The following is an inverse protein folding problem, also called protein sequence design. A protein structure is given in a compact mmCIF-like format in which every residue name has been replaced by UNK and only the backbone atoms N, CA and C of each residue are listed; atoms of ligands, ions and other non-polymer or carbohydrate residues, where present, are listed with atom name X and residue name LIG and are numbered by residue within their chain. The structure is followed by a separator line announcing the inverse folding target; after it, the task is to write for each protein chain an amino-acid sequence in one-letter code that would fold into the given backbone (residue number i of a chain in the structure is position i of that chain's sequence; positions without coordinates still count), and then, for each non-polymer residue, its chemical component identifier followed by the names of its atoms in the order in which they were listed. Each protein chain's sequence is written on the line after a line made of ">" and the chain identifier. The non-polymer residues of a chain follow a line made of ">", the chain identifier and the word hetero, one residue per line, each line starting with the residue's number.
data_IF_386569861526
#
_entry.id   IF_386569861526
#
_cell.length_a   1.000
_cell.length_b   1.000
_cell.length_c   1.000
_cell.angle_alpha   90.00
_cell.angle_beta   90.00
_cell.angle_gamma   90.00
#
_symmetry.space_group_name_H-M   'P 1'
#
loop_
_entity.id
_entity.type
_entity.pdbx_description
1 polymer ?
#
# COMPACT_ATOMS: atom_id res chain seq x y z
N UNK A 1 28.15 1.81 -1.87
CA UNK A 1 27.54 1.12 -2.53
C UNK A 1 27.35 0.20 -2.17
N UNK A 2 26.17 -0.09 -2.42
CA UNK A 2 24.78 -1.00 -1.37
C UNK A 2 24.14 -1.87 -2.74
N UNK A 3 25.11 -2.94 -3.10
CA UNK A 3 24.61 -4.25 -4.29
C UNK A 3 23.34 -4.64 -4.17
N UNK A 4 23.14 -4.50 -5.17
CA UNK A 4 21.59 -5.16 -5.33
C UNK A 4 21.82 -6.36 -5.94
N UNK A 5 20.93 -7.43 -4.60
CA UNK A 5 21.39 -8.75 -4.81
C UNK A 5 20.22 -9.50 -6.02
N UNK A 6 19.81 -9.43 -7.25
CA UNK A 6 19.20 -10.09 -7.70
C UNK A 6 18.65 -11.36 -7.28
N UNK A 7 17.63 -11.45 -6.66
CA UNK A 7 16.72 -12.77 -6.14
C UNK A 7 16.13 -12.94 -7.44
N UNK A 8 16.56 -14.16 -8.03
CA UNK A 8 14.92 -15.06 -8.93
C UNK A 8 14.76 -16.20 -8.07
N UNK A 9 13.17 -15.90 -7.82
CA UNK A 9 12.76 -16.37 -6.94
C UNK A 9 11.36 -16.55 -7.25
N UNK A 10 10.36 -17.75 -7.00
CA UNK A 10 8.56 -17.52 -7.43
C UNK A 10 7.75 -17.20 -6.58
N UNK A 11 7.14 -15.60 -6.90
CA UNK A 11 6.60 -15.17 -6.05
C UNK A 11 5.32 -15.73 -6.07
N UNK A 12 5.13 -16.59 -4.75
CA UNK A 12 4.21 -17.07 -4.16
C UNK A 12 3.12 -16.07 -3.60
N UNK A 13 2.26 -15.10 -4.14
CA UNK A 13 1.41 -14.42 -3.78
C UNK A 13 -0.09 -15.16 -3.51
N UNK A 14 0.11 -15.05 -1.60
CA UNK A 14 -0.75 -15.12 -0.86
C UNK A 14 -1.58 -14.33 -1.22
N UNK A 15 -3.08 -13.59 -1.64
CA UNK A 15 -3.81 -12.71 -1.41
C UNK A 15 -4.31 -13.29 -0.12
N UNK A 16 -3.64 -12.55 1.23
CA UNK A 16 -4.81 -12.53 2.13
C UNK A 16 -5.35 -11.45 2.82
N UNK A 17 -6.94 -11.15 2.77
CA UNK A 17 -7.96 -10.90 2.77
C UNK A 17 -8.18 -11.25 4.55
N UNK A 18 -7.25 -9.72 5.35
CA UNK A 18 -7.95 -10.38 6.66
C UNK A 18 -9.47 -9.03 6.58
N UNK A 19 -10.36 -10.02 6.69
CA UNK A 19 -11.95 -9.26 7.56
C UNK A 19 -11.97 -9.13 8.83
N UNK A 20 -12.05 -7.88 9.47
CA UNK A 20 -12.44 -7.20 11.18
C UNK A 20 -13.58 -7.43 10.73
N UNK A 21 -13.90 -8.54 11.52
CA UNK A 21 -15.27 -8.43 12.26
C UNK A 21 -16.38 -7.72 12.23
N UNK A 22 -17.67 -8.14 12.02
CA UNK A 22 -18.94 -7.25 11.44
C UNK A 22 -19.67 -7.68 13.63
N UNK A 23 -20.10 -6.25 13.92
CA UNK A 23 -20.88 -6.55 14.67
C UNK A 23 -22.19 -5.56 14.18
N UNK A 24 -23.69 -5.93 14.55
CA UNK A 24 -24.50 -6.14 13.93
C UNK A 24 -25.25 -4.26 14.52
N UNK A 25 -25.29 -3.36 13.29
CA UNK A 25 -26.36 -2.69 13.84
C UNK A 25 -26.96 -1.77 12.75
N UNK A 26 -28.24 -2.12 12.20
CA UNK A 26 -29.50 -1.72 10.81
C UNK A 26 -29.14 -0.03 10.69
N UNK A 27 -27.60 0.11 10.41
CA UNK A 27 -27.43 1.86 10.09
C UNK A 27 -26.49 1.12 8.48
N UNK A 28 -26.40 1.87 7.59
CA UNK A 28 -25.01 2.09 6.67
C UNK A 28 -24.12 1.81 7.00
N UNK A 29 -23.01 0.72 7.74
CA UNK A 29 -21.66 1.08 8.38
C UNK A 29 -20.87 1.33 6.71
N UNK A 30 -20.16 2.26 7.01
CA UNK A 30 -19.32 2.52 5.88
C UNK A 30 -17.89 1.56 6.28
N UNK A 31 -16.88 1.38 5.55
CA UNK A 31 -15.75 0.83 5.57
C UNK A 31 -14.84 1.44 4.89
N UNK A 32 -14.20 1.61 5.33
CA UNK A 32 -12.69 2.53 5.10
C UNK A 32 -12.12 1.41 3.90
N UNK A 33 -11.73 1.89 2.28
CA UNK A 33 -11.09 1.12 1.73
C UNK A 33 -9.90 1.98 1.17
N UNK A 34 -9.08 0.70 0.86
CA UNK A 34 -7.80 1.10 -0.08
C UNK A 34 -7.36 -0.16 -0.76
N UNK A 35 -6.55 0.15 -1.99
CA UNK A 35 -5.78 -1.05 -2.35
C UNK A 35 -3.97 -0.42 -1.69
N UNK A 36 -3.06 -1.54 -1.96
CA UNK A 36 -2.04 -1.58 -1.41
C UNK A 36 -1.02 -2.72 -1.97
N UNK A 37 -0.04 -2.71 -1.88
CA UNK A 37 0.82 -3.64 -2.42
C UNK A 37 1.90 -4.06 -0.90
N UNK A 38 2.07 -4.89 -0.39
CA UNK A 38 2.79 -5.71 0.40
C UNK A 38 4.38 -5.66 0.68
N UNK A 39 5.16 -5.24 0.82
CA UNK A 39 6.90 -5.43 0.98
C UNK A 39 7.03 -7.33 0.95
N UNK A 40 7.96 -7.84 0.46
CA UNK A 40 8.27 -9.56 0.75
C UNK A 40 8.91 -9.23 2.10
N UNK A 41 8.14 -10.48 3.02
CA UNK A 41 8.70 -10.38 4.33
C UNK A 41 9.72 -9.93 5.23
N UNK A 42 10.95 -10.40 4.56
CA UNK A 42 12.63 -10.42 4.99
C UNK A 42 12.47 -8.08 4.85
N UNK A 43 11.87 -7.82 4.15
CA UNK A 43 11.83 -6.35 3.69
C UNK A 43 10.93 -5.78 4.41
N UNK A 44 9.92 -6.22 5.12
CA UNK A 44 9.35 -5.69 5.77
C UNK A 44 9.98 -5.96 7.55
N UNK A 45 10.59 -7.05 7.45
CA UNK A 45 11.47 -6.88 9.03
C UNK A 45 12.59 -6.02 8.95
N UNK A 46 13.13 -5.76 8.14
CA UNK A 46 14.05 -5.11 7.88
C UNK A 46 13.95 -3.00 7.72
N UNK A 47 12.77 -3.14 7.05
CA UNK A 47 12.07 -1.66 7.21
C UNK A 47 11.59 -1.38 8.93
N UNK A 48 10.99 -2.57 9.59
CA UNK A 48 10.67 -2.70 11.00
C UNK A 48 11.78 -2.40 11.69
N UNK A 49 12.87 -2.96 11.62
CA UNK A 49 14.48 -2.80 12.23
C UNK A 49 15.03 -1.50 12.42
N UNK A 50 14.76 -0.33 11.22
CA UNK A 50 15.16 0.69 10.56
C UNK A 50 14.20 1.24 11.59
N UNK A 51 12.70 1.22 11.88
CA UNK A 51 12.01 2.29 11.98
C UNK A 51 11.90 2.17 13.49
N UNK A 52 12.90 0.95 14.27
CA UNK A 52 12.77 0.86 15.66
C UNK A 52 13.81 1.68 16.14
N UNK A 53 14.74 1.90 15.08
CA UNK A 53 16.14 2.35 15.37
C UNK A 53 15.63 3.99 15.47
N UNK A 54 15.33 4.63 14.39
CA UNK A 54 14.87 5.80 14.23
C UNK A 54 13.72 6.20 15.54
N UNK A 55 13.22 5.09 16.04
CA UNK A 55 11.92 5.19 17.16
C UNK A 55 13.16 5.75 18.29
N UNK A 56 14.03 5.25 18.68
CA UNK A 56 15.17 5.35 19.90
C UNK A 56 15.37 6.42 19.97
N UNK A 57 15.54 7.42 18.73
CA UNK A 57 16.16 8.88 18.53
C UNK A 57 15.10 9.85 18.91
N UNK A 58 13.80 9.24 18.51
CA UNK A 58 12.92 10.45 18.24
C UNK A 58 11.59 10.69 19.08
N UNK A 59 11.67 9.13 19.91
CA UNK A 59 10.45 8.49 20.91
C UNK A 59 9.22 8.69 20.16
N UNK A 60 9.64 8.80 18.87
CA UNK A 60 7.50 8.42 18.03
C UNK A 60 7.24 6.66 18.34
N UNK A 61 6.50 6.79 17.33
CA UNK A 61 5.95 5.08 17.47
C UNK A 61 6.18 4.55 16.11
N UNK A 62 6.55 2.98 15.78
CA UNK A 62 6.83 2.31 15.00
C UNK A 62 5.64 1.25 14.53
N UNK A 63 5.56 1.27 12.83
CA UNK A 63 4.55 0.13 12.76
C UNK A 63 5.39 -1.17 12.50
N UNK A 64 4.14 -2.52 12.84
CA UNK A 64 4.73 -3.73 13.10
C UNK A 64 4.95 -3.90 11.37
N UNK A 65 5.99 -4.63 11.07
CA UNK A 65 6.60 -5.74 9.97
C UNK A 65 5.06 -5.42 8.83
N UNK A 66 3.40 -6.65 9.64
CA UNK A 66 2.81 -6.57 9.47
C UNK A 66 2.13 -5.87 8.49
N UNK A 67 1.88 -4.34 8.96
CA UNK A 67 1.26 -2.92 9.19
C UNK A 67 2.15 -2.28 7.70
N UNK A 68 3.26 -2.62 6.90
CA UNK A 68 3.65 -2.13 6.52
C UNK A 68 3.22 -2.50 5.33
N UNK A 69 3.21 -1.43 4.18
CA UNK A 69 2.62 -1.41 2.42
C UNK A 69 2.25 -0.55 2.21
N UNK A 70 2.90 -0.44 0.62
CA UNK A 70 2.48 0.75 -0.13
C UNK A 70 1.06 0.91 -0.66
N UNK A 71 0.38 1.96 -0.57
CA UNK A 71 -0.80 2.10 -0.72
C UNK A 71 -1.04 2.86 -2.35
N UNK A 72 -2.28 2.13 -3.56
CA UNK A 72 -1.98 2.79 -4.55
C UNK A 72 -3.30 3.59 -4.33
N UNK A 73 -4.08 3.32 -4.08
CA UNK A 73 -5.45 4.02 -4.18
C UNK A 73 -6.38 4.16 -2.71
N UNK A 74 -6.49 4.97 -2.71
CA UNK A 74 -8.20 5.45 -1.49
C UNK A 74 -9.02 5.21 -2.00
N UNK A 75 -9.77 4.39 -1.62
CA UNK A 75 -11.31 4.68 -1.58
C UNK A 75 -12.24 5.53 -0.84
N UNK A 76 -11.40 5.54 0.10
CA UNK A 76 -12.52 6.35 1.21
C UNK A 76 -13.47 5.42 2.07
N UNK A 77 -14.36 6.20 2.79
CA UNK A 77 -15.78 5.80 3.47
C UNK A 77 -16.41 4.86 1.90
N UNK A 78 -16.82 3.81 2.39
CA UNK A 78 -17.33 2.88 0.99
C UNK A 78 -18.05 1.92 1.71
N UNK A 79 -19.56 1.68 1.51
CA UNK A 79 -20.66 0.92 2.05
C UNK A 79 -19.56 -0.60 1.51
N UNK A 80 -20.19 -1.67 2.01
CA UNK A 80 -19.75 -2.81 2.39
C UNK A 80 -19.65 -3.94 1.38
N UNK A 81 -20.50 -3.88 1.01
CA UNK A 81 -21.64 -4.37 -0.52
C UNK A 81 -20.21 -3.89 -1.80
N UNK A 82 -19.72 -2.72 -1.91
CA UNK A 82 -19.44 -2.09 -2.83
C UNK A 82 -17.41 -2.91 -2.91
N UNK A 83 -16.67 -3.33 -1.93
CA UNK A 83 -15.90 -4.06 -1.91
C UNK A 83 -15.84 -5.48 -3.21
N UNK A 84 -16.64 -6.50 -3.32
CA UNK A 84 -16.73 -7.07 -4.12
C UNK A 84 -16.34 -6.63 -5.80
N UNK A 85 -17.13 -5.20 -5.97
CA UNK A 85 -16.74 -4.91 -7.57
C UNK A 85 -15.28 -4.03 -7.00
N UNK A 86 -14.77 -3.40 -6.09
CA UNK A 86 -14.06 -2.72 -6.26
C UNK A 86 -12.64 -4.21 -6.49
N UNK A 87 -12.87 -4.98 -5.76
CA UNK A 87 -11.85 -6.20 -5.80
C UNK A 87 -11.95 -6.67 -7.84
N UNK A 88 -12.82 -7.03 -8.37
CA UNK A 88 -13.28 -7.35 -9.42
C UNK A 88 -12.77 -6.24 -10.47
N UNK A 89 -12.76 -4.81 -10.22
CA UNK A 89 -11.99 -3.74 -10.64
C UNK A 89 -10.50 -3.97 -11.02
N UNK A 90 -10.05 -4.24 -9.23
CA UNK A 90 -8.24 -4.24 -9.46
C UNK A 90 -8.12 -6.01 -10.13
N UNK A 91 -8.90 -6.99 -10.20
CA UNK A 91 -8.48 -8.26 -10.88
C UNK A 91 -8.38 -8.34 -12.09
N UNK A 92 -8.76 -6.63 -13.35
CA UNK A 92 -8.74 -6.16 -14.54
C UNK A 92 -7.62 -6.03 -14.53
N UNK A 93 -6.99 -5.38 -13.85
CA UNK A 93 -5.66 -4.51 -14.26
C UNK A 93 -4.54 -5.58 -14.45
N UNK A 94 -3.76 -5.44 -15.26
CA UNK A 94 -2.59 -6.33 -15.84
C UNK A 94 -1.13 -5.00 -15.53
N UNK A 95 -0.19 -5.45 -14.64
CA UNK A 95 1.24 -4.72 -14.88
C UNK A 95 2.09 -5.54 -14.64
N UNK A 96 3.41 -6.12 -15.36
CA UNK A 96 4.82 -6.42 -15.39
C UNK A 96 5.01 -6.20 -13.71
N UNK A 97 5.55 -7.52 -13.41
CA UNK A 97 6.68 -7.32 -12.09
C UNK A 97 7.76 -6.19 -12.08
N UNK A 98 8.14 -5.66 -11.01
CA UNK A 98 8.60 -4.51 -11.34
C UNK A 98 9.70 -4.43 -9.90
N UNK A 99 10.78 -4.16 -10.06
CA UNK A 99 11.47 -3.72 -9.09
C UNK A 99 11.31 -2.22 -8.24
N UNK A 100 11.16 -2.21 -6.64
CA UNK A 100 10.95 -0.70 -6.43
C UNK A 100 11.81 -0.72 -4.77
N UNK A 101 12.84 0.18 -5.30
CA UNK A 101 14.52 0.40 -4.59
C UNK A 101 13.13 0.66 -3.34
N UNK A 102 13.88 0.75 -1.96
CA UNK A 102 13.76 2.19 -1.05
C UNK A 102 15.20 2.59 -0.21
N UNK A 103 14.66 3.73 -0.90
CA UNK A 103 16.50 4.55 -0.93
C UNK A 103 16.40 5.14 -0.14
N UNK A 104 15.02 6.67 0.18
CA UNK A 104 15.24 7.52 1.06
C UNK A 104 14.45 7.26 1.91
N UNK A 105 14.45 8.00 3.32
CA UNK A 105 13.57 7.95 4.81
C UNK A 105 13.21 9.79 4.24
N UNK A 106 12.37 9.80 4.41
CA UNK A 106 11.23 11.06 4.12
C UNK A 106 10.58 11.36 5.62
N UNK A 107 10.63 12.72 5.92
CA UNK A 107 9.79 13.22 7.09
C UNK A 107 8.62 14.31 6.50
N UNK A 108 7.83 13.73 6.74
CA UNK A 108 6.43 14.49 6.73
C UNK A 108 6.04 15.21 7.67
N UNK A 109 6.06 16.58 7.94
CA UNK A 109 6.31 17.05 9.16
C UNK A 109 4.31 17.15 9.44
N UNK A 110 4.03 17.87 8.81
CA UNK A 110 2.16 17.96 8.96
C UNK A 110 1.44 16.69 9.58
N UNK A 111 1.96 15.24 8.97
CA UNK A 111 1.26 13.88 9.99
C UNK A 111 2.50 13.34 11.22
N UNK A 112 3.17 14.08 10.91
CA UNK A 112 4.78 13.49 11.96
C UNK A 112 4.97 12.00 11.44
N UNK A 113 4.82 11.57 10.24
CA UNK A 113 5.31 10.54 9.58
C UNK A 113 6.74 10.85 8.98
N UNK A 114 7.68 9.79 9.51
CA UNK A 114 8.80 8.92 8.93
C UNK A 114 8.38 7.78 7.92
N UNK A 115 8.45 8.24 6.55
CA UNK A 115 8.29 6.71 5.45
C UNK A 115 9.32 6.75 4.52
N UNK A 116 9.54 5.45 3.99
CA UNK A 116 10.55 5.08 3.55
C UNK A 116 10.04 4.67 1.88
N UNK A 117 10.87 4.86 0.49
CA UNK A 117 10.32 5.29 -0.48
C UNK A 117 11.14 5.32 -1.83
N UNK A 118 11.48 4.85 -2.43
CA UNK A 118 12.20 5.50 -3.86
C UNK A 118 12.84 7.11 -3.99
N UNK A 119 13.67 7.30 -4.37
CA UNK A 119 13.88 8.22 -4.96
C UNK A 119 13.27 9.07 -6.04
N UNK A 120 13.34 8.53 -6.75
CA UNK A 120 12.07 9.16 -8.35
C UNK A 120 11.21 7.33 -8.16
N UNK A 121 9.83 7.96 -8.27
CA UNK A 121 8.77 6.68 -8.85
C UNK A 121 9.06 6.17 -9.74
N UNK A 122 9.61 4.80 -9.83
CA UNK A 122 9.07 4.21 -10.92
C UNK A 122 7.79 4.26 -12.17
N UNK A 123 8.12 4.66 -13.16
CA UNK A 123 6.81 4.37 -14.23
C UNK A 123 6.29 3.20 -14.08
N UNK A 124 6.35 2.04 -14.12
CA UNK A 124 5.91 0.50 -13.67
C UNK A 124 5.30 1.00 -12.57
N UNK A 125 5.38 1.50 -11.72
CA UNK A 125 4.35 2.08 -10.33
C UNK A 125 3.40 2.75 -10.41
N UNK A 126 3.82 3.76 -11.17
CA UNK A 126 3.10 5.15 -11.75
C UNK A 126 1.81 4.26 -12.24
N UNK A 127 2.29 3.49 -13.38
CA UNK A 127 1.34 3.05 -14.51
C UNK A 127 0.14 1.89 -13.58
N UNK A 128 0.58 1.01 -13.01
CA UNK A 128 -0.02 0.23 -12.16
C UNK A 128 -0.91 1.44 -11.45
N UNK A 129 -0.69 2.15 -10.60
CA UNK A 129 -1.67 2.71 -9.85
C UNK A 129 -2.74 3.84 -10.53
N UNK A 130 -1.92 4.04 -11.70
CA UNK A 130 -3.11 4.90 -12.94
C UNK A 130 -4.30 3.84 -13.53
N UNK A 131 -3.51 2.74 -13.95
CA UNK A 131 -4.13 1.35 -14.51
C UNK A 131 -5.33 1.04 -13.04
N UNK A 132 -5.23 0.67 -11.91
CA UNK A 132 -5.88 0.41 -11.11
C UNK A 132 -7.18 1.63 -10.78
N UNK A 133 -6.41 3.26 -10.84
CA UNK A 133 -7.88 3.88 -10.63
C UNK A 133 -8.82 4.15 -12.13
N UNK A 134 -8.13 3.90 -13.00
CA UNK A 134 -8.94 3.88 -14.16
C UNK A 134 -10.58 2.48 -14.29
N UNK A 135 -9.51 1.42 -13.97
CA UNK A 135 -10.62 0.45 -13.60
C UNK A 135 -11.76 0.52 -12.61
N UNK A 136 -11.20 0.83 -11.19
CA UNK A 136 -12.18 1.50 -10.34
C UNK A 136 -13.46 2.59 -11.05
N UNK A 137 -12.62 3.95 -11.58
CA UNK A 137 -14.13 4.50 -12.09
C UNK A 137 -14.85 4.40 -12.89
N UNK A 138 -14.34 2.98 -13.92
CA UNK A 138 -15.25 2.38 -14.78
C UNK A 138 -16.13 1.36 -13.73
N UNK A 139 -16.34 1.46 -12.53
CA UNK A 139 -16.96 0.78 -11.64
C UNK A 139 -17.98 2.01 -10.35
N UNK A 140 -17.27 3.29 -10.72
CA UNK A 140 -18.19 4.37 -10.30
C UNK A 140 -17.88 4.61 -8.90
N UNK A 141 -16.28 4.44 -8.75
CA UNK A 141 -15.84 4.35 -7.40
C UNK A 141 -15.36 6.45 -7.28
N UNK A 142 -15.52 7.15 -6.21
CA UNK A 142 -15.05 8.41 -6.27
C UNK A 142 -13.42 7.90 -5.45
N UNK A 143 -12.46 8.29 -6.07
CA UNK A 143 -11.18 8.36 -5.56
C UNK A 143 -10.67 9.40 -4.91
N UNK A 144 -9.70 8.82 -3.66
CA UNK A 144 -9.27 10.81 -2.97
C UNK A 144 -8.47 11.24 -4.03
N UNK A 145 -8.80 12.00 -4.67
CA UNK A 145 -7.77 13.03 -5.14
C UNK A 145 -6.74 13.72 -4.77
N UNK A 146 -5.85 12.67 -4.64
CA UNK A 146 -4.16 12.78 -4.68
C UNK A 146 -3.76 12.65 -5.59
N UNK A 147 -2.42 13.21 -5.85
CA UNK A 147 -1.48 12.61 -6.45
C UNK A 147 -0.58 11.76 -6.20
N UNK A 148 -0.61 10.07 -6.83
CA UNK A 148 -0.12 9.61 -6.47
C UNK A 148 2.14 9.82 -6.21
N UNK A 149 2.21 9.22 -5.23
CA UNK A 149 3.57 9.51 -4.64
C UNK A 149 3.90 8.24 -3.64
N UNK A 150 5.35 7.83 -4.27
CA UNK A 150 5.86 6.18 -3.56
C UNK A 150 6.88 7.05 -2.87
#
# INVERSE_FOLDING_TARGET
>A
MIECPTADSPLDGAARSTSARAQGGSGRSMARLFFAIWPPAATAQALQRWADGVRRETGGRTVSAAAIHLTLAFLGETPPQRAAPAIGAARRVRAAPHGLCLEEARYWAHNRIVWAGPRETPAALEALAQSLAAELARERFALEQRRFAA
#
